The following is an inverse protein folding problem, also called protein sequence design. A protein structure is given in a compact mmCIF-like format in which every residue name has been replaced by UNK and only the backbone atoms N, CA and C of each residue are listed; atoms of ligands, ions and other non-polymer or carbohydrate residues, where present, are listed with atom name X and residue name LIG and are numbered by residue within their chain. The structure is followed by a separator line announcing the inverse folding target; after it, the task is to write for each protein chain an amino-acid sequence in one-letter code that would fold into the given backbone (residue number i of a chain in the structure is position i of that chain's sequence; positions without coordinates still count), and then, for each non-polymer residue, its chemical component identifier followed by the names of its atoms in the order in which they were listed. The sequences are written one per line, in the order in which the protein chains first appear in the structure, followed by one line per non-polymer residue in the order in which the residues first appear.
data_IF_811367779103
#
_entry.id   IF_811367779103
#
_cell.length_a   1.000
_cell.length_b   1.000
_cell.length_c   1.000
_cell.angle_alpha   90.00
_cell.angle_beta   90.00
_cell.angle_gamma   90.00
#
_symmetry.space_group_name_H-M   'P 1'
#
loop_
_entity.id
_entity.type
_entity.pdbx_description
1 polymer ?
#
# COMPACT_ATOMS: atom_id res chain seq x y z
N UNK A 1 -0.58 -9.35 17.03
CA UNK A 1 -1.72 -10.03 16.88
C UNK A 1 -2.75 -9.15 16.73
N UNK A 2 -3.69 -9.55 15.49
CA UNK A 2 -4.72 -8.61 14.68
C UNK A 2 -5.57 -8.91 15.36
N UNK A 3 -6.88 -7.65 15.85
CA UNK A 3 -7.63 -7.63 16.44
C UNK A 3 -8.95 -7.95 15.89
N UNK A 4 -9.54 -8.90 16.39
CA UNK A 4 -11.02 -9.27 16.00
C UNK A 4 -12.01 -8.96 16.33
N UNK A 5 -12.51 -7.62 16.91
CA UNK A 5 -13.37 -7.15 17.22
C UNK A 5 -13.43 -5.78 16.40
N UNK A 6 -14.56 -4.92 16.04
CA UNK A 6 -14.36 -3.78 15.79
C UNK A 6 -13.91 -2.99 16.92
N UNK A 7 -13.10 -1.77 16.35
CA UNK A 7 -12.50 -1.24 17.14
C UNK A 7 -12.80 0.31 17.21
N UNK A 8 -13.02 1.48 17.96
CA UNK A 8 -13.45 2.98 17.62
C UNK A 8 -12.27 3.59 18.21
N UNK A 9 -11.30 4.32 17.96
CA UNK A 9 -10.77 5.18 18.66
C UNK A 9 -9.95 6.14 18.23
N UNK A 10 -9.35 7.58 18.78
CA UNK A 10 -8.83 8.51 18.62
C UNK A 10 -7.40 8.42 18.40
N UNK A 11 -6.51 8.61 17.39
CA UNK A 11 -5.80 8.98 16.62
C UNK A 11 -4.81 10.38 16.77
N UNK A 12 -3.49 10.77 17.53
CA UNK A 12 -2.87 11.97 17.37
C UNK A 12 -1.89 11.87 16.13
N UNK A 13 -2.14 12.97 14.96
CA UNK A 13 -0.80 13.34 14.23
C UNK A 13 0.08 14.23 14.76
N UNK A 14 1.04 13.61 13.57
CA UNK A 14 2.73 14.60 14.12
C UNK A 14 2.41 16.57 14.43
N UNK A 15 1.52 16.53 13.59
CA UNK A 15 1.16 18.18 13.68
C UNK A 15 -0.22 18.45 14.83
N UNK A 16 -0.39 17.22 15.90
CA UNK A 16 -1.52 17.56 17.14
C UNK A 16 -2.34 17.64 17.10
N UNK A 17 -3.12 17.09 15.64
CA UNK A 17 -4.97 17.30 15.76
C UNK A 17 -5.13 16.08 15.87
N UNK A 18 -6.30 15.64 16.82
CA UNK A 18 -6.66 14.54 17.18
C UNK A 18 -7.65 14.14 15.99
N UNK A 19 -7.88 12.94 15.50
CA UNK A 19 -8.82 12.27 14.60
C UNK A 19 -9.55 11.23 14.64
N UNK A 20 -10.44 11.00 14.66
CA UNK A 20 -11.26 9.61 14.64
C UNK A 20 -11.15 8.51 14.13
N UNK A 21 -11.02 7.60 14.14
CA UNK A 21 -10.91 6.12 13.47
C UNK A 21 -11.55 5.03 13.70
N UNK A 22 -11.62 4.02 13.31
CA UNK A 22 -12.78 2.95 13.51
C UNK A 22 -12.29 2.11 12.31
N UNK A 23 -12.09 0.45 13.16
CA UNK A 23 -11.05 -0.36 12.84
C UNK A 23 -12.27 -1.22 12.48
N UNK A 24 -12.70 -2.40 11.54
CA UNK A 24 -13.14 -3.26 10.85
C UNK A 24 -12.37 -4.28 10.81
N UNK A 25 -12.60 -5.65 11.41
CA UNK A 25 -11.91 -6.94 10.73
C UNK A 25 -12.46 -7.24 9.27
N UNK A 26 -11.51 -8.12 8.77
CA UNK A 26 -12.15 -8.88 7.33
C UNK A 26 -13.46 -9.72 8.33
N UNK A 27 -14.26 -9.87 7.11
CA UNK A 27 -15.27 -10.71 7.17
C UNK A 27 -15.26 -12.03 6.29
N UNK A 28 -14.24 -12.24 5.54
CA UNK A 28 -13.95 -13.24 4.93
C UNK A 28 -13.45 -14.30 6.05
N UNK A 29 -15.01 -15.26 5.63
CA UNK A 29 -14.49 -16.67 7.07
C UNK A 29 -15.21 -16.73 8.13
N UNK A 30 -15.95 -15.90 8.12
CA UNK A 30 -17.12 -16.45 9.42
C UNK A 30 -17.77 -17.27 9.28
N UNK A 31 -17.89 -18.12 8.12
CA UNK A 31 -18.57 -19.09 8.11
C UNK A 31 -18.16 -20.77 6.71
N UNK A 32 -17.25 -19.94 5.87
CA UNK A 32 -16.80 -21.25 4.81
C UNK A 32 -15.50 -20.40 4.43
N UNK A 33 -14.26 -21.17 3.98
CA UNK A 33 -13.06 -20.81 3.67
C UNK A 33 -13.09 -19.63 2.56
N UNK A 34 -12.55 -18.65 2.90
CA UNK A 34 -13.32 -17.60 1.23
C UNK A 34 -11.88 -17.24 0.57
N UNK A 35 -12.18 -18.19 -0.52
CA UNK A 35 -10.93 -18.02 -1.54
C UNK A 35 -10.86 -15.91 -1.46
N UNK A 36 -10.01 -15.69 -1.51
CA UNK A 36 -9.82 -14.13 -1.48
C UNK A 36 -9.76 -13.32 -0.76
N UNK A 37 -9.87 -13.82 0.52
CA UNK A 37 -9.04 -12.88 1.64
C UNK A 37 -7.79 -12.62 2.38
N UNK A 38 -7.43 -11.45 1.88
CA UNK A 38 -5.64 -10.93 2.06
C UNK A 38 -5.70 -10.99 3.30
N UNK A 39 -5.04 -12.41 4.18
CA UNK A 39 -4.31 -12.64 5.58
C UNK A 39 -3.36 -10.86 5.47
N UNK A 40 -3.43 -10.31 6.61
CA UNK A 40 -2.16 -9.70 6.75
C UNK A 40 -2.75 -8.05 6.37
N UNK A 41 -4.05 -8.08 4.92
CA UNK A 41 -3.99 -6.55 4.45
C UNK A 41 -5.09 -5.80 5.25
N UNK A 42 -5.32 -4.62 5.39
CA UNK A 42 -5.96 -3.44 5.57
C UNK A 42 -6.13 -2.25 4.40
N UNK A 43 -7.11 -2.06 4.45
CA UNK A 43 -7.82 -1.11 3.04
C UNK A 43 -8.52 0.37 4.13
N UNK A 44 -7.46 1.58 4.11
CA UNK A 44 -7.70 2.73 5.03
C UNK A 44 -8.39 3.25 3.80
N UNK A 45 -9.62 3.71 4.27
CA UNK A 45 -10.64 4.56 3.35
C UNK A 45 -10.62 6.32 3.66
N UNK A 46 -10.08 6.64 2.91
CA UNK A 46 -10.06 8.38 3.21
C UNK A 46 -11.35 8.85 2.21
N UNK A 47 -12.43 9.65 2.99
CA UNK A 47 -13.24 10.49 2.23
C UNK A 47 -13.34 11.74 1.31
N UNK A 48 -14.56 11.61 0.75
CA UNK A 48 -14.34 12.95 -0.37
C UNK A 48 -14.80 14.28 1.10
N UNK A 49 -14.90 15.33 0.56
CA UNK A 49 -15.20 16.95 1.15
C UNK A 49 -16.39 16.43 1.57
N UNK A 50 -16.33 16.90 2.73
CA UNK A 50 -17.66 16.52 3.72
C UNK A 50 -18.05 15.40 4.50
N UNK A 51 -16.92 14.30 4.10
CA UNK A 51 -17.66 13.26 4.55
C UNK A 51 -17.29 13.05 5.63
N UNK A 52 -17.31 11.79 6.52
CA UNK A 52 -16.96 11.15 8.04
C UNK A 52 -17.19 9.83 8.05
N UNK A 53 -16.22 8.81 8.85
CA UNK A 53 -16.58 7.72 8.76
C UNK A 53 -17.60 7.09 9.17
N UNK A 54 -18.83 8.04 9.90
CA UNK A 54 -20.17 7.32 9.79
C UNK A 54 -21.06 7.45 8.78
N UNK A 55 -20.57 7.96 7.70
CA UNK A 55 -21.34 8.51 6.58
C UNK A 55 -21.97 7.24 5.89
N UNK A 56 -22.87 7.04 5.08
CA UNK A 56 -23.66 5.79 4.51
C UNK A 56 -22.99 5.48 3.62
N UNK A 57 -22.15 6.21 2.77
CA UNK A 57 -21.34 5.96 1.58
C UNK A 57 -20.24 5.07 1.99
N UNK A 58 -19.71 6.10 2.81
CA UNK A 58 -17.87 5.33 3.53
C UNK A 58 -18.71 4.12 4.13
N UNK A 59 -19.35 4.03 5.18
CA UNK A 59 -19.97 2.64 5.60
C UNK A 59 -19.81 1.75 4.72
N UNK A 60 -21.01 1.91 3.27
CA UNK A 60 -21.05 1.12 2.29
C UNK A 60 -19.84 0.37 1.83
N UNK A 61 -19.10 1.41 1.50
CA UNK A 61 -17.13 0.98 0.97
C UNK A 61 -16.26 0.35 2.05
N UNK A 62 -17.07 0.17 3.03
CA UNK A 62 -16.05 0.12 4.36
C UNK A 62 -16.57 -1.71 4.40
N UNK A 63 -18.05 -1.88 4.18
CA UNK A 63 -18.45 -3.56 4.22
C UNK A 63 -18.72 -3.73 3.30
N UNK A 64 -18.15 -3.25 1.56
CA UNK A 64 -18.03 -4.22 0.48
C UNK A 64 -16.73 -4.15 1.03
N UNK A 65 -15.81 -3.46 0.96
CA UNK A 65 -13.91 -3.80 1.58
C UNK A 65 -13.83 -4.89 2.53
N UNK A 66 -14.44 -4.98 3.19
CA UNK A 66 -14.45 -5.90 4.63
C UNK A 66 -14.41 -7.50 4.46
N UNK A 67 -15.33 -7.77 2.98
CA UNK A 67 -14.85 -8.99 2.34
C UNK A 67 -14.13 -9.54 1.83
N UNK A 68 -13.15 -8.61 1.65
CA UNK A 68 -11.78 -9.07 1.18
C UNK A 68 -10.51 -9.02 2.38
N UNK A 69 -10.71 -7.76 2.95
CA UNK A 69 -9.80 -7.42 3.65
C UNK A 69 -9.65 -6.81 4.37
N UNK A 70 -9.14 -6.72 6.04
CA UNK A 70 -9.29 -5.81 7.09
C UNK A 70 -9.97 -4.03 6.86
N UNK A 71 -10.90 -3.13 7.36
CA UNK A 71 -10.89 -1.91 6.60
C UNK A 71 -10.45 -0.78 8.20
N UNK A 72 -10.06 0.05 8.01
CA UNK A 72 -9.84 1.38 8.59
C UNK A 72 -10.57 2.30 8.10
N UNK A 73 -11.71 2.90 8.48
CA UNK A 73 -12.64 4.46 8.22
C UNK A 73 -12.41 5.08 9.22
N UNK A 74 -12.14 6.29 9.03
CA UNK A 74 -11.58 7.60 9.63
C UNK A 74 -12.37 9.09 9.33
N UNK A 75 -12.49 10.28 10.28
CA UNK A 75 -12.92 11.34 9.58
C UNK A 75 -11.10 12.07 9.34
N UNK A 76 -11.37 13.05 8.49
CA UNK A 76 -10.73 13.96 7.91
C UNK A 76 -10.60 15.42 9.55
N UNK A 77 -9.35 15.94 9.78
CA UNK A 77 -9.59 16.99 10.66
C UNK A 77 -10.52 17.82 9.83
N UNK A 78 -11.53 18.76 10.90
CA UNK A 78 -12.54 19.57 10.71
C UNK A 78 -13.69 18.95 9.93
N UNK A 79 -13.51 17.24 9.76
CA UNK A 79 -14.73 16.19 9.82
C UNK A 79 -15.32 15.48 10.91
N UNK A 80 -16.74 15.10 10.89
CA UNK A 80 -16.96 14.52 11.52
C UNK A 80 -16.48 14.82 12.85
N UNK A 81 -15.73 13.71 14.05
CA UNK A 81 -15.85 13.91 15.55
C UNK A 81 -14.31 14.32 15.36
N UNK A 82 -13.29 14.31 14.68
CA UNK A 82 -11.92 14.77 14.78
C UNK A 82 -12.03 16.24 14.67
N UNK A 83 -10.61 16.52 15.34
CA UNK A 83 -10.49 17.83 15.62
C UNK A 83 -10.25 18.50 14.48
N UNK A 84 -9.60 19.71 15.02
CA UNK A 84 -9.26 20.93 13.82
C UNK A 84 -9.94 21.24 12.95
N UNK A 85 -9.29 21.73 11.78
CA UNK A 85 -9.69 22.19 10.56
C UNK A 85 -8.98 21.54 8.90
N UNK A 86 -10.32 21.63 8.42
CA UNK A 86 -10.07 20.99 6.96
C UNK A 86 -9.40 22.03 6.31
N UNK A 87 -7.61 21.40 5.85
CA UNK A 87 -6.62 22.32 4.56
C UNK A 87 -7.37 21.90 3.13
N UNK A 88 -8.55 21.05 3.09
CA UNK A 88 -9.02 21.06 1.84
C UNK A 88 -7.70 20.09 0.91
N UNK A 89 -6.87 19.38 1.52
CA UNK A 89 -6.42 18.47 0.76
C UNK A 89 -5.11 18.83 1.30
N UNK A 90 -4.45 19.75 1.99
CA UNK A 90 -3.00 19.94 2.43
C UNK A 90 -2.54 19.09 3.30
N UNK A 91 -2.96 19.37 4.61
CA UNK A 91 -2.46 19.20 6.16
C UNK A 91 -3.34 17.42 6.48
N UNK A 92 -4.64 17.42 5.67
CA UNK A 92 -4.78 15.95 6.00
C UNK A 92 -4.08 14.59 4.91
N UNK A 93 -2.97 14.92 4.16
CA UNK A 93 -1.98 13.97 4.23
C UNK A 93 -1.49 12.83 5.61
N UNK A 94 -1.25 13.88 6.97
CA UNK A 94 -0.70 13.81 7.80
C UNK A 94 -2.18 12.87 8.75
N UNK A 95 -3.56 13.11 8.57
CA UNK A 95 -4.18 12.56 8.64
C UNK A 95 -3.90 10.97 8.45
N UNK A 96 -4.16 10.41 6.58
CA UNK A 96 -3.91 9.56 6.39
C UNK A 96 -2.44 8.88 6.64
N UNK A 97 -1.49 9.79 7.31
CA UNK A 97 0.12 9.39 7.72
C UNK A 97 -0.18 8.04 9.12
N UNK A 98 -1.28 9.29 9.86
CA UNK A 98 -1.55 8.65 11.75
C UNK A 98 -2.62 7.35 10.97
N UNK A 99 -3.07 7.16 10.33
CA UNK A 99 -4.28 6.19 9.96
C UNK A 99 -3.48 5.00 10.04
N UNK A 100 -2.58 5.04 8.98
CA UNK A 100 -1.36 3.97 7.95
C UNK A 100 -0.66 3.26 9.19
N UNK A 101 0.25 4.42 9.90
CA UNK A 101 0.77 3.68 10.91
C UNK A 101 0.33 3.16 12.12
N UNK A 102 -0.98 3.75 12.52
CA UNK A 102 -1.69 2.91 13.24
C UNK A 102 -2.12 1.44 12.65
N UNK A 103 -2.35 1.26 11.43
CA UNK A 103 -2.44 0.09 10.78
C UNK A 103 -1.52 -0.66 10.83
N UNK A 104 0.32 0.02 10.88
CA UNK A 104 0.61 -1.15 11.09
C UNK A 104 0.68 -1.63 12.32
N UNK A 105 0.59 -0.85 13.27
CA UNK A 105 0.96 -0.79 15.12
C UNK A 105 0.17 -1.89 14.58
N UNK A 106 -1.36 -2.40 14.77
CA UNK A 106 -2.42 -3.54 14.45
C UNK A 106 -1.42 -4.34 13.80
N UNK A 107 -0.73 -4.44 13.55
CA UNK A 107 0.08 -5.97 12.72
C UNK A 107 -0.33 -6.38 11.74
N UNK A 108 -0.71 -5.11 10.36
CA UNK A 108 -0.90 -5.19 9.28
C UNK A 108 0.11 -5.06 8.43
N UNK A 109 0.71 -6.33 7.65
CA UNK A 109 1.71 -5.92 6.77
C UNK A 109 1.85 -5.48 5.24
N UNK A 110 0.24 -5.50 4.82
CA UNK A 110 -0.18 -4.92 3.76
C UNK A 110 -1.20 -3.74 3.82
N UNK A 111 -0.80 -2.02 3.61
CA UNK A 111 -1.62 -1.41 4.06
C UNK A 111 -2.49 -0.53 2.52
N UNK A 112 -3.23 -1.27 2.33
CA UNK A 112 -3.87 -0.28 1.22
C UNK A 112 -5.04 0.81 0.72
N UNK A 113 -4.59 2.24 0.20
CA UNK A 113 -4.90 3.51 0.95
C UNK A 113 -6.37 3.99 -0.64
N UNK A 114 -7.48 3.92 -0.23
CA UNK A 114 -8.62 4.44 -1.22
C UNK A 114 -9.14 5.31 -0.78
N UNK A 115 -8.72 6.19 -1.64
CA UNK A 115 -9.34 7.72 -1.43
C UNK A 115 -10.65 8.14 -2.65
N UNK A 116 -11.59 9.15 -2.52
CA UNK A 116 -12.43 9.63 -2.87
C UNK A 116 -12.70 11.14 -2.79
N UNK A 117 -12.73 11.80 -4.18
CA UNK A 117 -12.71 12.51 -4.22
C UNK A 117 -11.86 13.44 -3.70
N UNK A 118 -11.61 14.54 -2.81
CA UNK A 118 -10.40 15.32 -1.80
C UNK A 118 -9.56 14.24 -1.35
N UNK A 119 -10.06 12.93 -0.55
CA UNK A 119 -9.22 11.86 0.06
C UNK A 119 -8.87 11.11 -1.10
N UNK A 120 -8.95 11.62 -2.62
CA UNK A 120 -8.16 10.51 -3.79
C UNK A 120 -6.78 11.21 -4.08
N UNK A 121 -7.72 13.06 -3.72
CA UNK A 121 -5.93 13.99 -4.29
C UNK A 121 -4.98 13.76 -2.82
N UNK A 122 -5.57 13.37 -1.37
CA UNK A 122 -4.82 13.05 -0.64
C UNK A 122 -4.04 11.67 0.01
N UNK A 123 -4.42 10.82 -0.68
CA UNK A 123 -4.18 9.45 -1.20
C UNK A 123 -3.12 9.47 -1.90
N UNK A 124 -3.05 9.86 -2.76
CA UNK A 124 -2.05 10.22 -4.05
C UNK A 124 -0.92 11.28 -3.59
N UNK A 125 -0.92 12.00 -2.71
CA UNK A 125 -0.02 12.68 -1.93
C UNK A 125 0.61 11.98 -0.91
N UNK A 126 0.00 11.49 -0.33
CA UNK A 126 0.34 10.65 0.93
C UNK A 126 1.36 9.39 0.43
N UNK A 127 0.94 8.78 -0.49
CA UNK A 127 1.82 7.93 -1.32
C UNK A 127 3.09 8.56 -1.58
N UNK A 128 3.25 9.41 -2.60
CA UNK A 128 4.13 10.32 -2.82
C UNK A 128 5.36 10.78 -1.86
N UNK A 129 4.48 11.19 -0.80
CA UNK A 129 5.47 11.81 0.34
C UNK A 129 6.10 10.51 1.29
N UNK A 130 5.51 9.68 1.67
CA UNK A 130 5.81 8.08 2.65
C UNK A 130 5.82 7.42 1.95
N UNK A 131 6.98 7.05 1.38
CA UNK A 131 8.06 6.08 0.50
C UNK A 131 8.77 5.00 1.46
N UNK A 132 8.35 3.71 1.57
CA UNK A 132 9.17 2.84 1.93
C UNK A 132 10.17 2.99 0.97
N UNK A 133 11.66 3.44 1.95
CA UNK A 133 12.96 3.79 1.53
C UNK A 133 13.46 2.37 1.56
N UNK A 134 13.09 1.39 0.77
CA UNK A 134 13.87 0.05 0.38
C UNK A 134 14.84 0.31 -0.49
N UNK A 135 16.52 0.32 -0.14
CA UNK A 135 17.55 0.36 -1.42
C UNK A 135 17.25 1.57 -2.63
N UNK A 136 17.28 2.39 -2.60
CA UNK A 136 17.76 3.16 -3.65
C UNK A 136 19.39 3.81 -3.78
N UNK A 137 20.18 2.73 -4.32
CA UNK A 137 21.56 2.51 -4.41
C UNK A 137 21.16 3.52 -6.06
N UNK A 138 21.52 4.46 -5.75
CA UNK A 138 21.85 5.33 -7.17
C UNK A 138 21.28 6.90 -6.67
N UNK A 139 22.36 7.67 -7.51
CA UNK A 139 22.76 9.43 -7.13
C UNK A 139 21.17 10.31 -7.12
N UNK A 140 21.34 10.90 -6.26
CA UNK A 140 20.26 11.78 -6.06
C UNK A 140 20.21 12.67 -7.78
N UNK A 141 18.67 12.65 -8.35
CA UNK A 141 18.83 13.44 -9.68
C UNK A 141 18.89 15.21 -9.04
N UNK A 142 20.06 15.65 -9.02
CA UNK A 142 19.94 16.93 -9.39
C UNK A 142 19.10 17.48 -10.29
N UNK A 143 18.25 18.05 -9.83
CA UNK A 143 17.15 18.82 -10.89
C UNK A 143 16.43 19.85 -9.94
N UNK A 144 16.55 21.13 -10.28
CA UNK A 144 16.39 22.72 -9.67
C UNK A 144 14.84 22.67 -9.71
N UNK A 145 14.42 21.73 -8.41
CA UNK A 145 12.69 22.70 -8.05
C UNK A 145 12.58 21.83 -6.86
N UNK A 146 13.65 21.95 -5.99
CA UNK A 146 14.11 21.06 -4.25
C UNK A 146 13.39 22.33 -3.38
N UNK A 147 11.84 22.71 -3.39
CA UNK A 147 11.23 23.46 -2.58
C UNK A 147 10.48 23.18 -2.16
N UNK A 148 10.19 21.80 -1.43
CA UNK A 148 9.44 20.94 -0.82
C UNK A 148 10.05 20.07 0.33
N UNK A 149 10.36 20.73 1.13
CA UNK A 149 10.69 20.12 2.46
C UNK A 149 9.73 19.58 2.67
N UNK A 150 9.06 17.88 2.04
CA UNK A 150 8.21 17.04 2.55
C UNK A 150 8.42 15.74 2.24
N UNK A 151 10.06 15.45 1.80
CA UNK A 151 10.45 14.39 2.11
C UNK A 151 10.59 14.00 3.70
N UNK A 152 9.70 13.31 4.32
CA UNK A 152 9.89 13.01 5.65
C UNK A 152 11.54 11.69 5.52
N UNK A 153 12.40 12.35 5.41
CA UNK A 153 13.52 11.21 5.00
C UNK A 153 14.28 10.44 5.85
N UNK A 154 12.66 10.26 6.85
CA UNK A 154 13.26 8.53 7.77
C UNK A 154 12.21 7.48 7.81
N UNK A 155 12.53 6.74 7.53
CA UNK A 155 11.45 5.32 7.37
C UNK A 155 10.25 5.24 8.11
N UNK A 156 9.36 6.16 7.81
CA UNK A 156 7.83 6.06 7.24
C UNK A 156 7.28 4.78 7.61
N UNK A 157 6.94 3.92 8.42
CA UNK A 157 5.91 2.84 8.23
C UNK A 157 4.77 3.47 7.83
N UNK A 158 4.44 4.96 7.83
CA UNK A 158 2.98 5.36 7.40
C UNK A 158 3.34 5.25 5.93
N UNK A 159 3.62 4.67 5.29
CA UNK A 159 3.80 4.15 3.79
C UNK A 159 2.43 3.04 3.17
N UNK A 160 1.89 3.66 2.41
CA UNK A 160 1.25 2.65 1.39
C UNK A 160 1.73 1.82 0.72
N UNK A 161 1.29 0.38 0.62
CA UNK A 161 1.79 -0.51 -0.28
C UNK A 161 0.86 -0.15 -1.41
N UNK A 162 -0.30 -0.24 -1.67
CA UNK A 162 -1.03 0.25 -2.95
C UNK A 162 -1.67 1.52 -2.78
N UNK A 163 -2.52 2.26 -3.47
CA UNK A 163 -3.06 2.99 -3.82
C UNK A 163 -4.35 3.12 -4.87
N UNK A 164 -5.51 3.51 -4.13
CA UNK A 164 -6.51 3.86 -5.05
C UNK A 164 -7.32 4.83 -5.30
N UNK A 165 -7.20 6.01 -6.16
CA UNK A 165 -8.03 7.35 -6.36
C UNK A 165 -8.92 7.16 -7.05
N UNK A 166 -10.55 7.34 -6.27
CA UNK A 166 -11.81 7.55 -6.74
C UNK A 166 -12.38 9.13 -7.09
N UNK A 167 -12.39 9.23 -8.28
CA UNK A 167 -12.80 10.93 -8.82
C UNK A 167 -11.67 11.89 -8.14
N UNK A 168 -10.80 11.52 -8.13
CA UNK A 168 -10.02 12.37 -7.70
C UNK A 168 -9.20 13.68 -8.82
N UNK A 169 -9.58 14.87 -8.31
CA UNK A 169 -8.90 16.01 -9.29
C UNK A 169 -7.45 15.86 -9.27
N UNK A 170 -6.59 16.08 -10.88
CA UNK A 170 -5.58 15.91 -11.22
C UNK A 170 -5.13 17.97 -10.52
N UNK A 171 -5.76 18.40 -11.20
CA UNK A 171 -5.26 20.01 -10.22
C UNK A 171 -6.14 20.40 -9.24
N UNK A 172 -5.12 21.11 -8.33
CA UNK A 172 -5.87 22.59 -7.09
C UNK A 172 -6.67 23.43 -8.36
N UNK A 173 -7.31 24.05 -7.48
CA UNK A 173 -8.02 25.40 -7.81
C UNK A 173 -9.00 25.10 -9.30
N UNK A 174 -9.55 23.90 -9.73
CA UNK A 174 -10.49 23.76 -10.76
C UNK A 174 -11.60 24.11 -10.48
N UNK A 175 -11.81 24.62 -11.47
CA UNK A 175 -13.67 26.16 -11.20
C UNK A 175 -14.22 25.91 -12.63
N UNK A 176 -13.65 25.00 -13.40
CA UNK A 176 -14.28 24.44 -14.78
C UNK A 176 -16.28 24.12 -14.60
N UNK A 177 -16.70 23.80 -13.99
CA UNK A 177 -17.80 22.85 -13.24
C UNK A 177 -18.50 24.06 -12.54
N UNK A 178 -19.88 25.01 -12.66
CA UNK A 178 -20.98 24.93 -11.69
C UNK A 178 -20.58 23.89 -10.04
N UNK A 179 -20.69 23.14 -9.95
CA UNK A 179 -20.48 22.10 -8.55
C UNK A 179 -19.17 22.81 -7.61
N UNK A 180 -18.24 23.05 -8.61
CA UNK A 180 -16.62 23.48 -8.47
C UNK A 180 -16.82 24.91 -7.77
N UNK A 181 -17.09 25.55 -8.80
CA UNK A 181 -17.38 27.12 -8.53
C UNK A 181 -18.10 27.37 -7.20
N UNK A 182 -18.99 26.70 -7.03
CA UNK A 182 -20.02 27.09 -5.63
C UNK A 182 -19.20 25.94 -4.32
N UNK A 183 -18.24 25.02 -5.09
CA UNK A 183 -17.58 24.30 -3.54
C UNK A 183 -16.24 25.50 -3.38
N UNK A 184 -15.73 26.26 -3.96
CA UNK A 184 -14.67 27.03 -3.70
C UNK A 184 -15.35 28.53 -3.25
N UNK A 185 -16.51 28.82 -3.78
CA UNK A 185 -17.30 30.02 -2.47
C UNK A 185 -17.61 29.49 -1.08
N UNK A 186 -17.54 28.58 -1.15
CA UNK A 186 -17.54 27.40 0.15
C UNK A 186 -16.38 27.51 1.17
N UNK A 187 -15.44 27.13 0.07
CA UNK A 187 -13.96 27.22 0.50
C UNK A 187 -13.55 28.60 1.16
N UNK A 188 -13.12 29.44 0.35
CA UNK A 188 -12.81 30.83 0.03
C UNK A 188 -13.38 31.91 0.83
N UNK A 189 -15.28 31.77 0.95
CA UNK A 189 -15.51 33.03 1.46
C UNK A 189 -16.23 33.08 2.96
N UNK A 190 -15.56 33.68 3.98
CA UNK A 190 -16.57 34.30 5.31
C UNK A 190 -17.77 33.78 5.51
N UNK A 191 -18.51 33.74 5.02
CA UNK A 191 -20.26 33.27 4.65
C UNK A 191 -20.23 32.12 4.48
N UNK A 192 -19.41 31.66 3.28
CA UNK A 192 -19.22 29.91 2.64
C UNK A 192 -18.68 29.19 4.19
N UNK A 193 -17.56 29.45 4.54
CA UNK A 193 -17.08 28.28 5.66
C UNK A 193 -18.11 28.76 7.23
N UNK A 194 -18.57 29.58 7.23
CA UNK A 194 -19.74 29.28 8.12
C UNK A 194 -20.99 28.71 7.73
N UNK A 195 -21.34 27.88 6.46
CA UNK A 195 -22.40 27.45 5.97
C UNK A 195 -21.54 26.35 5.68
N UNK A 196 -20.35 25.85 5.60
CA UNK A 196 -19.53 24.37 5.85
C UNK A 196 -19.78 24.11 7.17
N UNK A 197 -19.12 24.75 8.25
CA UNK A 197 -19.20 24.42 9.58
C UNK A 197 -20.86 24.05 10.16
N UNK A 198 -22.17 24.71 9.90
CA UNK A 198 -23.25 24.48 10.38
C UNK A 198 -24.14 24.02 9.12
N UNK A 199 -23.92 23.54 8.18
CA UNK A 199 -24.68 23.17 7.04
C UNK A 199 -24.30 21.81 6.53
N UNK A 200 -22.58 21.61 6.29
CA UNK A 200 -22.04 20.60 5.93
C UNK A 200 -21.21 19.81 6.82
N UNK A 201 -21.48 20.41 8.86
CA UNK A 201 -20.55 19.67 9.05
C UNK A 201 -19.43 19.72 8.89
N UNK A 202 -18.65 20.78 8.10
CA UNK A 202 -17.12 20.64 8.27
C UNK A 202 -16.25 22.21 8.01
N UNK A 203 -15.16 22.30 9.43
CA UNK A 203 -14.88 23.69 9.77
C UNK A 203 -13.70 23.24 8.75
N UNK A 204 -13.53 24.71 7.67
CA UNK A 204 -12.87 25.06 7.38
C UNK A 204 -11.62 25.86 7.02
N UNK A 205 -10.37 25.56 7.23
CA UNK A 205 -9.36 26.44 7.89
C UNK A 205 -9.17 28.22 7.02
N UNK A 206 -8.75 28.85 7.46
CA UNK A 206 -9.20 30.56 7.50
C UNK A 206 -7.36 30.89 6.59
N UNK A 207 -6.29 30.17 6.44
CA UNK A 207 -5.06 30.52 6.00
C UNK A 207 -5.05 29.81 4.30
N UNK A 208 -4.67 30.71 4.03
CA UNK A 208 -4.33 30.42 2.04
C UNK A 208 -3.05 28.49 2.12
N UNK A 209 -3.10 28.32 1.08
CA UNK A 209 -1.68 27.65 0.83
C UNK A 209 -0.61 28.26 0.44
N UNK A 210 0.44 28.58 2.08
CA UNK A 210 1.65 29.08 1.33
C UNK A 210 2.94 28.28 1.96
N UNK A 211 3.33 27.54 1.05
CA UNK A 211 3.23 27.12 -0.73
C UNK A 211 2.17 26.67 -1.14
N UNK A 212 1.57 26.76 -2.00
CA UNK A 212 0.53 25.42 -2.26
C UNK A 212 1.00 24.23 -2.83
N UNK A 213 -0.01 23.24 -2.28
CA UNK A 213 0.40 22.03 -2.14
C UNK A 213 1.07 21.07 -3.16
N UNK A 214 1.90 20.09 -2.99
CA UNK A 214 2.18 19.05 -4.37
C UNK A 214 0.99 18.59 -4.90
N UNK A 215 0.63 19.11 -6.02
CA UNK A 215 -0.64 18.67 -6.66
C UNK A 215 -0.46 17.43 -7.30
N UNK A 216 -2.37 16.72 -7.23
CA UNK A 216 -2.19 15.20 -7.69
C UNK A 216 -1.26 14.95 -8.88
N UNK A 217 -1.32 15.61 -10.22
CA UNK A 217 -0.68 14.85 -11.42
C UNK A 217 0.72 15.01 -11.34
N UNK A 218 1.60 15.87 -10.16
CA UNK A 218 2.97 15.88 -9.95
C UNK A 218 3.36 15.11 -8.92
N UNK A 219 2.32 14.28 -8.00
CA UNK A 219 2.34 13.19 -7.12
C UNK A 219 2.22 11.83 -7.68
N UNK A 220 1.58 11.98 -8.36
CA UNK A 220 1.22 10.20 -9.23
C UNK A 220 2.77 9.87 -9.60
N UNK A 221 3.62 10.40 -10.08
CA UNK A 221 5.00 9.74 -11.01
C UNK A 221 5.22 9.36 -9.61
N UNK A 222 5.60 10.14 -8.42
CA UNK A 222 6.39 9.98 -7.18
C UNK A 222 5.89 8.24 -6.37
N UNK A 223 5.00 8.08 -6.83
CA UNK A 223 4.49 6.54 -6.40
C UNK A 223 4.78 5.83 -6.92
N UNK A 224 5.46 5.17 -7.92
CA UNK A 224 6.02 4.33 -8.50
C UNK A 224 7.30 3.86 -7.46
N UNK A 225 7.42 1.84 -7.15
CA UNK A 225 6.75 1.25 -7.91
C UNK A 225 5.15 0.38 -7.36
N UNK A 226 4.92 1.30 -6.13
CA UNK A 226 3.85 1.47 -5.25
C UNK A 226 2.57 0.84 -6.41
N UNK A 227 1.87 -0.08 -6.67
CA UNK A 227 0.68 -0.05 -8.02
C UNK A 227 -0.34 0.72 -7.32
N UNK A 228 -1.06 2.00 -8.17
CA UNK A 228 -1.85 3.00 -8.69
C UNK A 228 -3.67 2.36 -9.21
N UNK A 229 -4.23 2.67 -8.38
CA UNK A 229 -5.44 2.46 -9.46
C UNK A 229 -6.36 3.60 -9.47
N UNK A 230 -6.56 4.42 -10.37
CA UNK A 230 -7.55 5.77 -10.84
C UNK A 230 -8.94 5.01 -11.30
N UNK A 231 -9.84 5.33 -10.99
CA UNK A 231 -11.33 5.36 -11.14
C UNK A 231 -11.90 6.28 -11.15
N UNK A 232 -12.40 6.44 -12.07
CA UNK A 232 -13.64 7.85 -12.55
C UNK A 232 -15.14 7.79 -13.44
N UNK A 233 -15.66 8.40 -13.30
CA UNK A 233 -16.67 8.17 -13.99
C UNK A 233 -17.32 9.18 -14.82
N UNK A 234 -18.01 8.83 -16.41
CA UNK A 234 -17.81 9.42 -17.27
C UNK A 234 -19.32 10.69 -16.89
N UNK A 235 -20.00 10.48 -16.21
CA UNK A 235 -20.99 11.20 -15.48
C UNK A 235 -20.58 12.39 -14.82
N UNK A 236 -19.31 12.09 -14.11
CA UNK A 236 -18.61 13.14 -12.78
C UNK A 236 -19.31 14.46 -13.47
N UNK A 237 -20.38 15.47 -12.56
CA UNK A 237 -20.57 16.48 -12.64
C UNK A 237 -19.22 17.79 -11.67
N UNK A 238 -18.06 16.77 -10.95
CA UNK A 238 -17.61 17.89 -10.57
C UNK A 238 -16.42 17.48 -11.80
N UNK A 239 -15.59 16.79 -11.98
CA UNK A 239 -14.55 16.82 -12.67
C UNK A 239 -14.42 16.38 -13.79
N UNK A 240 -14.36 16.52 -15.00
CA UNK A 240 -14.20 15.87 -16.44
C UNK A 240 -13.39 15.02 -16.47
N UNK A 241 -13.63 14.38 -17.17
CA UNK A 241 -12.26 13.05 -18.06
C UNK A 241 -11.42 13.43 -18.57
N UNK A 242 -10.79 14.54 -18.27
CA UNK A 242 -9.38 15.01 -18.37
C UNK A 242 -8.93 15.20 -17.09
N UNK A 243 -9.17 15.08 -16.29
CA UNK A 243 -8.43 14.94 -14.67
C UNK A 243 -8.07 13.57 -14.37
N UNK A 244 -8.98 12.14 -14.65
CA UNK A 244 -8.63 10.95 -14.73
C UNK A 244 -7.07 10.76 -15.59
N UNK A 245 -7.26 11.62 -17.18
CA UNK A 245 -6.88 11.29 -17.91
C UNK A 245 -5.20 11.90 -17.62
N UNK A 246 -5.11 12.94 -17.24
CA UNK A 246 -3.82 13.79 -17.02
C UNK A 246 -3.24 12.66 -15.78
N UNK A 247 -3.62 12.30 -14.64
CA UNK A 247 -3.27 11.22 -13.61
C UNK A 247 -2.47 9.76 -14.08
N UNK A 248 -3.37 9.34 -15.16
CA UNK A 248 -2.83 8.46 -15.89
C UNK A 248 -2.13 8.25 -16.63
N UNK A 249 -1.54 9.47 -17.40
CA UNK A 249 -0.75 10.01 -18.26
C UNK A 249 0.66 10.61 -17.43
N UNK A 250 0.01 11.30 -16.01
CA UNK A 250 1.82 10.99 -15.42
C UNK A 250 2.17 9.70 -15.12
N UNK A 251 0.96 8.60 -14.82
CA UNK A 251 2.00 7.54 -14.34
C UNK A 251 2.34 6.73 -15.28
N UNK A 252 2.71 6.91 -16.60
CA UNK A 252 2.71 6.09 -17.56
C UNK A 252 2.36 4.60 -17.27
N UNK A 253 3.04 3.79 -17.67
CA UNK A 253 2.30 2.22 -17.62
C UNK A 253 2.51 2.25 -15.62
N UNK A 254 2.19 3.29 -14.80
CA UNK A 254 2.65 2.59 -13.31
C UNK A 254 0.96 2.87 -12.74
N UNK A 255 -0.15 2.91 -13.53
CA UNK A 255 -1.27 2.99 -12.97
C UNK A 255 -2.42 2.35 -14.20
N UNK A 256 -3.75 1.74 -13.33
CA UNK A 256 -4.33 0.76 -13.98
C UNK A 256 -5.63 2.53 -14.28
N UNK A 257 -6.52 2.66 -15.16
CA UNK A 257 -7.45 3.19 -15.64
C UNK A 257 -8.68 3.00 -15.57
N UNK A 258 -9.71 3.04 -14.79
CA UNK A 258 -11.07 2.43 -15.00
C UNK A 258 -12.11 3.75 -14.83
N UNK A 259 -12.44 3.67 -16.08
CA UNK A 259 -13.41 4.73 -16.71
C UNK A 259 -15.03 4.19 -16.42
N UNK A 260 -15.41 4.65 -15.13
CA UNK A 260 -17.26 4.03 -14.73
C UNK A 260 -18.01 4.14 -15.45
N UNK A 261 -18.71 4.01 -16.69
CA UNK A 261 -19.91 4.30 -16.94
C UNK A 261 -21.02 4.73 -16.54
N UNK A 262 -21.91 5.37 -16.24
CA UNK A 262 -22.76 6.11 -15.55
C UNK A 262 -22.90 6.51 -14.43
N UNK A 263 -21.11 6.15 -13.99
CA UNK A 263 -20.87 6.81 -12.82
C UNK A 263 -20.87 8.61 -12.64
N UNK A 264 -21.66 8.75 -11.38
CA UNK A 264 -21.41 10.36 -11.10
C UNK A 264 -19.92 10.65 -10.12
N UNK A 265 -20.13 10.82 -8.95
CA UNK A 265 -18.90 11.51 -7.81
C UNK A 265 -18.83 10.70 -7.10
N UNK A 266 -17.92 9.90 -6.83
CA UNK A 266 -17.12 9.79 -6.02
C UNK A 266 -17.91 8.63 -5.09
N UNK A 267 -17.39 8.46 -3.66
CA UNK A 267 -18.66 7.48 -2.60
C UNK A 267 -19.55 7.61 -2.63
N UNK A 268 -20.68 8.33 -3.48
CA UNK A 268 -21.62 8.39 -2.94
C UNK A 268 -22.19 7.53 -4.46
N UNK A 269 -21.50 7.64 -5.96
CA UNK A 269 -22.14 7.07 -6.69
C UNK A 269 -21.04 5.63 -7.17
N UNK A 270 -20.36 5.33 -6.23
CA UNK A 270 -19.94 4.16 -6.25
C UNK A 270 -20.93 2.88 -5.70
N UNK A 271 -21.42 2.22 -6.51
CA UNK A 271 -22.22 1.26 -6.28
C UNK A 271 -21.46 -0.16 -5.74
N UNK A 272 -22.20 -1.14 -5.26
CA UNK A 272 -21.33 -2.55 -4.74
C UNK A 272 -20.60 -2.84 -5.43
N UNK A 273 -21.06 -2.98 -6.64
CA UNK A 273 -20.40 -3.87 -7.86
C UNK A 273 -18.84 -3.33 -8.27
N UNK A 274 -19.04 -2.19 -8.35
CA UNK A 274 -17.45 -1.37 -8.65
C UNK A 274 -16.64 -1.49 -7.02
N UNK A 275 -17.60 -0.78 -5.84
CA UNK A 275 -16.75 -1.33 -4.30
C UNK A 275 -15.94 -2.77 -4.49
N UNK A 276 -16.76 -4.10 -5.03
CA UNK A 276 -16.66 -4.90 -5.10
C UNK A 276 -15.14 -5.76 -6.28
N UNK A 277 -15.38 -4.88 -7.15
CA UNK A 277 -14.30 -4.94 -8.25
C UNK A 277 -12.35 -3.99 -7.53
N UNK A 278 -12.72 -3.10 -6.78
CA UNK A 278 -11.95 -2.60 -6.49
C UNK A 278 -11.07 -2.78 -5.01
N UNK A 279 -12.18 -3.88 -4.27
CA UNK A 279 -11.46 -4.80 -3.36
C UNK A 279 -10.66 -5.83 -4.10
N UNK A 280 -11.45 -6.34 -4.87
CA UNK A 280 -10.86 -7.79 -5.72
C UNK A 280 -9.39 -7.09 -6.46
N UNK A 281 -9.54 -5.83 -6.74
CA UNK A 281 -8.11 -5.29 -7.19
C UNK A 281 -6.78 -5.37 -6.27
N UNK A 282 -7.60 -4.78 -5.14
CA UNK A 282 -6.86 -4.44 -4.00
C UNK A 282 -6.18 -5.74 -3.40
N UNK A 283 -7.34 -6.53 -3.48
CA UNK A 283 -6.48 -8.43 -2.99
C UNK A 283 -5.65 -8.61 -4.02
N UNK A 284 -5.70 -8.78 -5.49
CA UNK A 284 -5.03 -9.01 -6.30
C UNK A 284 -3.25 -8.51 -6.13
N UNK A 285 -3.20 -6.78 -6.19
CA UNK A 285 -1.92 -6.57 -5.94
C UNK A 285 -1.18 -6.84 -4.41
N UNK A 286 -1.50 -7.39 -3.36
CA UNK A 286 -1.51 -6.89 -2.14
C UNK A 286 -0.98 -8.85 -2.36
N UNK A 287 -1.84 -9.60 -2.94
CA UNK A 287 -1.55 -10.69 -3.23
C UNK A 287 0.09 -10.72 -3.63
N UNK A 288 1.11 -10.89 -3.11
CA UNK A 288 2.70 -11.45 -3.69
C UNK A 288 2.18 -12.84 -3.34
N UNK A 289 2.29 -12.96 -4.90
CA UNK A 289 1.91 -14.53 -5.45
C UNK A 289 3.09 -15.58 -4.71
N UNK A 290 3.55 -15.47 -3.65
CA UNK A 290 3.38 -16.21 -2.48
C UNK A 290 2.24 -17.10 -2.35
N UNK A 291 1.64 -18.12 -2.86
CA UNK A 291 0.73 -19.07 -3.21
C UNK A 291 0.93 -19.83 -1.45
N UNK A 292 -0.60 -19.79 -0.93
CA UNK A 292 -0.74 -20.41 -0.06
C UNK A 292 0.04 -21.56 -0.16
N UNK A 293 0.47 -22.10 1.12
CA UNK A 293 1.31 -23.38 0.68
C UNK A 293 0.55 -24.34 0.84
N UNK A 294 -1.00 -24.74 1.04
CA UNK A 294 -1.73 -25.52 1.04
C UNK A 294 -2.19 -25.84 -0.85
N UNK A 295 -1.69 -24.89 -2.00
CA UNK A 295 -2.21 -24.89 -3.32
C UNK A 295 -1.06 -25.12 -4.18
N UNK A 296 0.25 -25.18 -3.69
CA UNK A 296 1.35 -25.74 -4.32
C UNK A 296 1.73 -27.01 -3.77
N UNK A 297 1.62 -28.12 -4.39
CA UNK A 297 2.12 -29.09 -4.37
C UNK A 297 3.63 -28.70 -5.93
N UNK A 298 4.33 -28.58 -4.94
CA UNK A 298 6.10 -27.74 -5.58
C UNK A 298 6.19 -27.96 -7.08
N UNK A 299 6.00 -26.81 -7.80
CA UNK A 299 6.97 -27.00 -9.14
C UNK A 299 8.19 -26.85 -7.90
N UNK A 300 8.79 -27.78 -8.69
CA UNK A 300 10.72 -27.93 -8.07
C UNK A 300 11.01 -27.08 -8.80
N UNK A 301 12.05 -26.45 -8.48
CA UNK A 301 12.92 -25.13 -9.59
C UNK A 301 14.09 -26.44 -9.17
N UNK A 302 14.82 -25.84 -10.97
CA UNK A 302 15.87 -26.46 -11.20
C UNK A 302 17.18 -25.31 -11.19
N UNK A 303 18.61 -25.53 -10.24
CA UNK A 303 19.80 -24.80 -10.39
C UNK A 303 20.73 -25.46 -10.30
N UNK A 304 21.74 -24.68 -9.33
CA UNK A 304 22.83 -25.16 -9.15
C UNK A 304 23.18 -25.31 -7.65
N UNK A 305 24.02 -26.21 -7.18
CA UNK A 305 24.85 -26.37 -6.24
C UNK A 305 26.40 -25.81 -6.30
N UNK A 306 27.03 -25.08 -5.69
CA UNK A 306 28.11 -24.79 -6.04
C UNK A 306 28.91 -25.06 -4.33
N UNK A 307 30.21 -25.88 -4.29
CA UNK A 307 30.85 -26.49 -3.02
C UNK A 307 32.04 -25.70 -3.33
N UNK A 308 32.35 -25.56 -2.30
CA UNK A 308 34.19 -24.78 -1.79
C UNK A 308 34.60 -25.46 -1.08
N UNK A 309 36.31 -25.41 -0.80
CA UNK A 309 37.03 -26.14 0.05
C UNK A 309 36.71 -27.47 0.61
N UNK A 310 36.27 -27.58 1.81
CA UNK A 310 35.94 -28.78 2.23
C UNK A 310 35.13 -29.22 1.97
N UNK A 311 33.94 -28.74 1.40
CA UNK A 311 32.31 -29.18 0.92
C UNK A 311 33.03 -29.36 -0.28
N UNK A 312 33.58 -29.19 -0.87
CA UNK A 312 33.83 -29.14 -2.74
C UNK A 312 35.01 -30.81 -2.93
N UNK A 313 35.79 -30.51 -1.24
CA UNK A 313 36.80 -32.14 -1.53
C UNK A 313 35.29 -33.21 -1.06
N UNK A 314 34.62 -32.97 0.02
CA UNK A 314 33.91 -33.79 0.49
C UNK A 314 32.65 -34.83 -1.07
N UNK A 315 32.66 -33.24 -1.41
CA UNK A 315 31.78 -33.81 -2.18
C UNK A 315 32.04 -34.55 -3.68
N UNK A 316 33.58 -34.18 -3.90
CA UNK A 316 33.95 -35.00 -4.94
C UNK A 316 33.86 -33.62 -6.61
N UNK A 317 32.90 -32.63 -6.26
CA UNK A 317 32.83 -32.20 -7.42
C UNK A 317 32.38 -30.74 -7.07
N UNK A 318 32.73 -29.51 -7.72
CA UNK A 318 33.00 -28.10 -7.72
C UNK A 318 31.64 -27.98 -7.55
N UNK A 319 30.45 -28.41 -8.65
CA UNK A 319 29.31 -28.64 -8.67
C UNK A 319 28.11 -29.23 -9.16
N UNK A 320 26.46 -29.19 -8.71
CA UNK A 320 25.83 -30.04 -8.89
C UNK A 320 24.40 -29.40 -9.24
N UNK A 321 23.80 -29.82 -9.88
CA UNK A 321 22.22 -29.33 -10.40
C UNK A 321 21.62 -29.84 -8.67
N UNK A 322 20.42 -28.93 -8.68
CA UNK A 322 19.54 -29.06 -7.90
C UNK A 322 18.33 -29.32 -8.62
N UNK A 323 17.37 -30.14 -8.13
CA UNK A 323 15.87 -29.71 -8.18
C UNK A 323 14.65 -29.97 -6.85
N UNK A 324 14.42 -28.83 -6.45
CA UNK A 324 14.09 -28.88 -4.80
C UNK A 324 13.14 -27.12 -5.15
N UNK A 325 12.23 -27.27 -4.44
CA UNK A 325 11.46 -26.25 -3.71
C UNK A 325 12.49 -25.34 -2.76
N UNK A 326 12.70 -26.29 -1.97
CA UNK A 326 13.98 -25.36 -0.92
C UNK A 326 14.89 -25.93 -0.47
N UNK A 327 15.71 -24.81 0.24
CA UNK A 327 17.32 -25.40 0.86
C UNK A 327 16.91 -26.65 1.23
N UNK A 328 15.83 -26.93 2.17
CA UNK A 328 16.39 -27.99 3.15
C UNK A 328 15.89 -29.05 2.17
N UNK A 329 14.99 -29.48 1.23
CA UNK A 329 15.24 -30.22 -0.02
C UNK A 329 16.62 -30.38 -0.39
N UNK A 330 16.84 -29.39 -1.00
CA UNK A 330 18.26 -29.39 -1.94
C UNK A 330 19.08 -30.23 -0.97
N UNK A 331 19.22 -29.82 0.12
CA UNK A 331 20.21 -30.25 1.57
C UNK A 331 20.23 -31.86 1.40
N UNK A 332 18.89 -32.43 1.55
CA UNK A 332 18.12 -33.20 1.67
C UNK A 332 18.85 -34.09 0.38
N UNK A 333 18.15 -34.12 -0.51
CA UNK A 333 18.79 -34.44 -1.80
C UNK A 333 20.41 -35.09 -1.73
N UNK A 334 21.30 -34.06 -1.62
CA UNK A 334 22.47 -33.87 -1.52
C UNK A 334 23.30 -34.71 -0.69
N UNK A 335 22.33 -34.75 0.54
CA UNK A 335 22.75 -35.90 1.60
C UNK A 335 22.63 -37.52 1.25
N UNK A 336 21.78 -37.58 0.60
CA UNK A 336 20.90 -38.76 -0.11
C UNK A 336 22.42 -39.52 -1.39
N UNK A 337 22.66 -38.48 -2.19
CA UNK A 337 23.76 -38.94 -3.15
C UNK A 337 24.82 -38.75 -2.67
N UNK A 338 25.11 -37.93 -2.04
CA UNK A 338 26.51 -37.96 -1.24
C UNK A 338 26.73 -38.22 0.37
N UNK A 339 26.59 -39.42 1.02
CA UNK A 339 26.53 -40.10 2.09
C UNK A 339 28.01 -39.85 2.89
N UNK A 340 28.23 -39.72 3.81
CA UNK A 340 29.19 -39.80 4.60
C UNK A 340 29.69 -38.48 4.98
N UNK A 341 31.06 -38.41 4.85
CA UNK A 341 31.78 -36.96 5.06
C UNK A 341 30.98 -35.77 4.49
N UNK A 342 30.46 -35.28 3.57
CA UNK A 342 29.50 -33.98 2.85
C UNK A 342 28.55 -34.37 4.13
N UNK A 343 27.51 -34.83 4.45
CA UNK A 343 26.95 -34.98 5.47
C UNK A 343 27.25 -34.07 7.01
N UNK A 344 28.32 -34.22 7.34
CA UNK A 344 29.27 -34.17 8.33
C UNK A 344 29.66 -32.96 8.13
N UNK A 345 29.99 -32.21 7.23
CA UNK A 345 30.29 -31.04 6.89
C UNK A 345 29.22 -29.88 6.11
N UNK A 346 28.20 -30.19 6.05
CA UNK A 346 26.69 -29.61 5.30
C UNK A 346 26.50 -29.21 6.48
N UNK A 347 26.88 -29.83 8.16
CA UNK A 347 26.18 -29.11 9.44
C UNK A 347 26.98 -27.80 9.94
N UNK A 348 28.40 -27.14 9.29
CA UNK A 348 29.01 -26.51 9.88
C UNK A 348 29.08 -25.47 8.50
N UNK A 349 28.74 -25.52 7.58
CA UNK A 349 28.45 -24.70 6.39
C UNK A 349 27.28 -23.75 6.37
N UNK A 350 28.01 -22.51 6.28
CA UNK A 350 27.20 -21.10 6.05
C UNK A 350 26.43 -21.74 4.44
N UNK A 351 25.47 -20.87 4.13
CA UNK A 351 24.43 -21.16 2.51
C UNK A 351 24.41 -19.61 2.22
N UNK A 352 25.05 -19.40 1.10
CA UNK A 352 24.51 -18.47 0.54
C UNK A 352 23.46 -19.09 -1.02
N UNK A 353 22.21 -18.25 -0.88
CA UNK A 353 21.58 -18.42 -1.98
C UNK A 353 21.97 -17.07 -3.20
N UNK A 354 21.91 -17.16 -4.41
CA UNK A 354 21.98 -16.54 -5.66
C UNK A 354 23.40 -14.74 -5.12
N UNK A 355 23.96 -15.27 -4.12
CA UNK A 355 24.72 -13.87 -3.39
C UNK A 355 24.41 -13.79 -1.60
N UNK A 356 23.47 -14.22 -1.97
CA UNK A 356 22.37 -13.06 -0.61
C UNK A 356 22.99 -14.41 1.11
N UNK A 357 23.40 -14.05 1.95
CA UNK A 357 23.32 -15.12 3.44
C UNK A 357 22.15 -15.28 3.59
N UNK A 358 21.98 -16.93 3.93
CA UNK A 358 20.77 -17.65 4.61
C UNK A 358 20.77 -17.57 6.09
N UNK A 359 21.86 -17.35 6.76
CA UNK A 359 21.95 -16.72 7.88
C UNK A 359 21.24 -17.58 8.70
N UNK A 360 20.46 -17.53 9.98
CA UNK A 360 19.87 -18.03 10.81
C UNK A 360 18.59 -18.31 10.30
N UNK A 361 18.06 -18.31 9.52
CA UNK A 361 16.40 -18.84 8.56
C UNK A 361 16.49 -20.18 8.92
N UNK A 362 15.74 -20.84 9.36
CA UNK A 362 15.02 -22.03 9.25
C UNK A 362 15.55 -22.47 7.41
N UNK A 363 16.23 -23.59 7.07
CA UNK A 363 16.24 -23.66 5.59
C UNK A 363 15.63 -24.40 4.47
N UNK A 364 13.77 -24.54 5.70
CA UNK A 364 12.70 -25.23 5.17
C UNK A 364 11.82 -23.86 4.63
N UNK A 365 12.12 -22.72 4.90
CA UNK A 365 11.50 -21.38 5.18
C UNK A 365 12.26 -20.87 3.55
N UNK A 366 13.36 -21.60 3.15
CA UNK A 366 14.24 -20.37 2.25
C UNK A 366 14.14 -21.06 0.87
N UNK A 367 13.01 -20.38 0.07
CA UNK A 367 12.61 -20.84 -1.44
C UNK A 367 13.80 -20.69 -2.43
N UNK A 368 14.02 -21.59 -3.16
CA UNK A 368 14.64 -21.81 -4.19
C UNK A 368 14.62 -21.04 -5.37
N UNK A 369 14.92 -20.33 -6.58
CA UNK A 369 14.26 -19.97 -7.68
C UNK A 369 14.79 -20.65 -8.80
N UNK A 370 14.18 -20.67 -9.96
CA UNK A 370 14.66 -21.18 -10.91
C UNK A 370 15.91 -20.73 -11.37
N UNK A 371 16.63 -21.57 -12.36
CA UNK A 371 18.08 -21.51 -12.77
C UNK A 371 19.03 -20.22 -11.19
N UNK A 372 19.06 -20.54 -9.81
CA UNK A 372 19.39 -20.47 -8.90
C UNK A 372 20.93 -20.71 -8.75
N UNK A 373 21.74 -19.98 -7.76
CA UNK A 373 22.71 -21.03 -6.89
C UNK A 373 22.78 -20.96 -5.62
N UNK A 374 23.39 -22.38 -5.67
CA UNK A 374 23.02 -22.16 -3.25
C UNK A 374 24.71 -22.40 -3.51
N UNK A 375 25.25 -21.64 -2.73
CA UNK A 375 27.14 -21.63 -2.31
C UNK A 375 27.34 -22.42 -1.15
N UNK A 376 27.79 -23.64 -0.29
CA UNK A 376 28.14 -24.26 0.18
C UNK A 376 29.69 -23.70 1.18
N UNK A 377 29.52 -23.31 1.98
CA UNK A 377 31.05 -22.46 2.21
C UNK A 377 30.98 -23.18 3.89
N UNK A 378 32.28 -24.09 4.02
CA UNK A 378 32.77 -24.68 5.04
C UNK A 378 32.85 -23.23 5.83
N UNK A 379 33.65 -23.49 7.13
CA UNK A 379 34.11 -22.45 8.18
C UNK A 379 35.42 -22.22 7.50
N UNK A 380 36.12 -21.82 7.37
CA UNK A 380 37.47 -21.20 6.69
C UNK A 380 38.16 -22.34 8.20
N UNK A 381 39.74 -22.74 7.89
CA UNK A 381 40.38 -23.27 8.52
C UNK A 381 41.07 -22.10 9.24
N UNK A 382 40.94 -21.55 10.18
CA UNK A 382 41.78 -20.07 11.20
C UNK A 382 40.75 -19.71 11.91
N UNK A 383 39.69 -20.01 12.84
CA UNK A 383 38.82 -19.18 13.64
C UNK A 383 39.03 -20.59 14.69
#
# INVERSE_FOLDING_TARGET
MITRAPQRTTLRTDDGTWIEAVYEPCTAGAGAPARGAVAGTVIVVAHGFTGSADRPAVRRAARAFAQRAAVITFSFRGHGRSGGVSTVGDREVRDVAAVVAWARALGHERVVTVGFSMGGSVVLRHAALYTERRRAAGPEPVGENTAYTGRTGAHSTAHSDAVVAVSAPARWYYRGTAPMRRLHWVVTRPAGRFVGRYGLGTRIGREEWDPVPLSPVAAVPLIAPAPLLIVHGDRDPYFPLDHPRMLAEAAGDGAELWLERGMGHAENAADESLLTRIADWTAAVTDDGQPTDDERGGAMAAGTIRYWAAAKAAAGTAEEPYAATTLAEALEAVRERHPGELTRVLRRCSFLIDGDPVGTRGHETVRLAEGGTVEVLPPFAGG
#
